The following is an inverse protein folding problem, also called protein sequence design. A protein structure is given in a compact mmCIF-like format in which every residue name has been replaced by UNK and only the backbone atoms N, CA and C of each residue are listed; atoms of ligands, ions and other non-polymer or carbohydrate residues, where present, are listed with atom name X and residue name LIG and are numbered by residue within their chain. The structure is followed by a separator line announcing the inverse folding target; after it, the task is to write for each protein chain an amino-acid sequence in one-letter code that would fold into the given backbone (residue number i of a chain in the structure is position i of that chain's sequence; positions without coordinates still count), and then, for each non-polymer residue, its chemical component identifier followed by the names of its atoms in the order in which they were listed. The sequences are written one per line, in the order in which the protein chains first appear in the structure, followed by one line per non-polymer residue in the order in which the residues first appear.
data_IF_642627458892
#
_entry.id   IF_642627458892
#
_cell.length_a   1.000
_cell.length_b   1.000
_cell.length_c   1.000
_cell.angle_alpha   90.00
_cell.angle_beta   90.00
_cell.angle_gamma   90.00
#
_symmetry.space_group_name_H-M   'P 1'
#
loop_
_entity.id
_entity.type
_entity.pdbx_description
1 polymer ?
#
# COMPACT_ATOMS: atom_id res chain seq x y z
N UNK A 1 20.89 -3.41 19.65
CA UNK A 1 21.21 -2.63 18.43
C UNK A 1 19.57 -1.73 18.51
N UNK A 2 19.84 0.13 18.97
CA UNK A 2 19.11 0.59 18.63
C UNK A 2 18.65 0.96 17.11
N UNK A 3 17.84 0.73 16.56
CA UNK A 3 17.76 0.86 14.86
C UNK A 3 17.16 2.44 15.26
N UNK A 4 17.86 3.30 14.37
CA UNK A 4 17.86 3.98 14.38
C UNK A 4 16.08 4.54 13.55
N UNK A 5 15.02 5.27 14.37
CA UNK A 5 14.23 5.61 13.52
C UNK A 5 13.90 7.07 12.81
N UNK A 6 14.57 7.47 13.04
CA UNK A 6 15.28 9.36 12.56
C UNK A 6 14.87 9.41 11.03
N UNK A 7 15.09 8.08 9.98
CA UNK A 7 14.86 8.24 8.84
C UNK A 7 13.46 8.21 8.46
N UNK A 8 12.63 7.79 9.57
CA UNK A 8 11.17 7.77 9.02
C UNK A 8 10.17 9.05 9.50
N UNK A 9 10.81 9.71 10.62
CA UNK A 9 10.51 10.80 10.42
C UNK A 9 10.86 11.76 9.79
N UNK A 10 12.21 12.16 9.11
CA UNK A 10 12.68 12.60 8.33
C UNK A 10 11.89 12.42 7.16
N UNK A 11 11.37 11.50 6.45
CA UNK A 11 11.08 11.09 5.83
C UNK A 11 9.85 11.55 5.02
N UNK A 12 8.72 11.66 6.56
CA UNK A 12 7.27 11.89 6.42
C UNK A 12 7.44 13.34 7.11
N UNK A 13 8.30 14.00 7.18
CA UNK A 13 8.42 15.60 7.81
C UNK A 13 7.67 16.32 6.98
N UNK A 14 7.20 17.04 7.21
CA UNK A 14 6.58 18.04 5.69
C UNK A 14 5.15 18.08 5.65
N UNK A 15 5.00 16.96 5.86
CA UNK A 15 3.30 16.48 5.69
C UNK A 15 2.42 16.02 6.30
N UNK A 16 0.89 15.97 6.05
CA UNK A 16 0.01 15.77 7.12
C UNK A 16 -0.50 14.57 7.36
N UNK A 17 -0.61 13.74 6.23
CA UNK A 17 -0.37 12.14 6.18
C UNK A 17 0.41 11.90 6.93
N UNK A 18 2.04 12.01 6.81
CA UNK A 18 3.38 11.47 7.51
C UNK A 18 3.20 11.71 8.58
N UNK A 19 2.71 12.89 9.25
CA UNK A 19 2.18 12.99 11.34
C UNK A 19 1.37 11.92 11.57
N UNK A 20 0.57 11.44 10.67
CA UNK A 20 -0.33 10.92 11.03
C UNK A 20 0.12 9.50 11.30
N UNK A 21 0.97 8.92 10.09
CA UNK A 21 1.91 7.87 9.69
C UNK A 21 3.07 7.68 11.06
N UNK A 22 3.41 8.86 11.97
CA UNK A 22 3.96 8.54 12.96
C UNK A 22 3.30 8.18 14.11
N UNK A 23 2.15 8.38 14.09
CA UNK A 23 0.88 8.34 15.76
C UNK A 23 1.03 6.92 15.46
N UNK A 24 0.63 6.16 14.45
CA UNK A 24 0.82 4.90 14.03
C UNK A 24 1.38 3.91 14.95
N UNK A 25 0.94 2.70 15.46
CA UNK A 25 1.70 2.12 16.80
C UNK A 25 1.75 0.47 15.50
N UNK A 26 3.18 1.26 14.85
CA UNK A 26 3.83 0.43 13.17
C UNK A 26 4.13 -1.61 14.05
N UNK A 27 4.51 -1.25 15.32
CA UNK A 27 4.70 -2.84 15.79
C UNK A 27 3.18 -3.75 15.96
N UNK A 28 2.04 -3.43 16.09
CA UNK A 28 0.79 -3.86 15.70
C UNK A 28 0.28 -4.12 14.29
N UNK A 29 1.00 -3.26 13.24
CA UNK A 29 0.91 -3.79 11.81
C UNK A 29 1.31 -4.95 11.30
N UNK A 30 1.70 -5.71 9.98
CA UNK A 30 2.18 -6.46 9.42
C UNK A 30 3.67 -6.35 9.16
N UNK A 31 4.08 -4.48 8.83
CA UNK A 31 5.34 -3.92 8.92
C UNK A 31 6.20 -4.07 10.10
N UNK A 32 5.57 -4.31 10.99
CA UNK A 32 6.52 -4.03 12.37
C UNK A 32 7.05 -2.46 12.35
N UNK A 33 8.16 -2.25 13.26
CA UNK A 33 8.48 -0.95 13.37
C UNK A 33 9.35 -0.37 11.98
N UNK A 34 9.26 0.61 12.15
CA UNK A 34 10.16 1.01 10.64
C UNK A 34 11.41 1.34 10.99
N UNK A 35 11.86 0.71 12.15
CA UNK A 35 13.31 1.05 12.53
C UNK A 35 13.61 -0.72 11.87
N UNK A 36 13.21 -1.34 12.04
CA UNK A 36 13.09 -3.02 11.38
C UNK A 36 12.80 -3.00 9.42
N UNK A 37 12.37 -1.76 9.26
CA UNK A 37 12.00 -2.23 7.94
C UNK A 37 13.03 -2.30 6.77
N UNK A 38 12.94 -3.53 5.62
CA UNK A 38 13.86 -3.46 4.93
C UNK A 38 14.63 -2.04 4.09
N UNK A 39 15.69 -2.10 3.02
CA UNK A 39 16.16 -0.86 3.06
C UNK A 39 15.33 -0.55 1.69
N UNK A 40 15.48 -1.21 0.91
CA UNK A 40 13.86 -1.07 -0.25
C UNK A 40 12.43 0.10 0.16
N UNK A 41 11.89 -0.73 1.34
CA UNK A 41 10.76 -0.49 1.69
C UNK A 41 11.10 1.40 2.41
N UNK A 42 12.00 1.36 3.18
CA UNK A 42 12.64 3.10 3.03
C UNK A 42 12.61 3.18 2.30
N UNK A 43 13.18 3.54 1.40
CA UNK A 43 13.37 4.35 -0.15
C UNK A 43 12.21 4.24 -0.72
N UNK A 44 11.42 2.98 -1.41
CA UNK A 44 9.80 3.62 -1.41
C UNK A 44 9.25 4.61 -0.56
N UNK A 45 9.22 4.72 0.28
CA UNK A 45 8.44 5.73 1.77
C UNK A 45 8.65 6.71 1.62
N UNK A 46 9.96 7.28 1.49
CA UNK A 46 10.70 8.63 1.20
C UNK A 46 10.21 9.18 0.08
N UNK A 47 10.09 8.06 -1.39
CA UNK A 47 10.08 8.81 -2.54
C UNK A 47 8.34 8.65 -2.42
N UNK A 48 7.61 7.92 -1.76
CA UNK A 48 5.95 8.33 -1.87
C UNK A 48 5.56 9.76 -0.91
N UNK A 49 6.49 9.85 0.07
CA UNK A 49 6.07 11.23 1.32
C UNK A 49 6.59 12.55 0.23
N UNK A 50 7.86 12.39 -0.41
CA UNK A 50 8.20 13.33 -1.59
C UNK A 50 7.35 13.93 -2.12
N UNK A 51 6.79 13.28 -3.12
CA UNK A 51 5.75 13.20 -4.30
C UNK A 51 5.16 14.03 -3.74
N UNK A 52 3.79 15.07 -4.82
CA UNK A 52 2.85 15.83 -4.83
C UNK A 52 2.00 14.82 -5.73
N UNK A 53 2.00 13.73 -6.40
CA UNK A 53 1.16 13.30 -6.97
C UNK A 53 0.69 11.86 -5.83
N UNK A 54 -0.60 11.54 -5.79
CA UNK A 54 -1.88 10.99 -5.18
C UNK A 54 -1.02 9.29 -5.58
N UNK A 55 0.03 8.55 -4.59
CA UNK A 55 0.51 7.75 -4.29
C UNK A 55 0.57 6.84 -2.86
N UNK A 56 0.18 5.86 -3.21
CA UNK A 56 0.54 4.60 -2.19
C UNK A 56 1.54 3.93 -2.52
N UNK A 57 2.05 3.21 -1.34
CA UNK A 57 2.83 1.76 -1.30
C UNK A 57 1.97 0.91 -0.47
N UNK A 58 1.57 -0.59 -1.33
CA UNK A 58 1.43 -1.52 -0.68
C UNK A 58 2.46 -2.46 -0.29
N UNK A 59 2.73 -3.00 0.93
CA UNK A 59 4.08 -3.91 1.40
C UNK A 59 3.53 -5.62 1.76
N UNK A 60 4.59 -6.62 1.90
CA UNK A 60 4.38 -7.14 2.59
C UNK A 60 3.06 -8.62 2.07
N UNK A 61 2.93 -9.52 2.39
CA UNK A 61 1.88 -10.56 2.11
C UNK A 61 0.36 -10.11 2.26
N UNK A 62 0.58 -9.42 4.19
CA UNK A 62 -0.88 -8.67 4.05
C UNK A 62 -1.32 -7.49 3.12
N UNK A 63 -0.57 -7.11 2.57
CA UNK A 63 -1.12 -6.01 1.43
C UNK A 63 -0.53 -4.85 1.78
N UNK A 64 0.03 -4.70 3.23
CA UNK A 64 -0.02 -3.39 4.36
C UNK A 64 -0.18 -2.35 3.46
N UNK A 65 -1.04 -0.94 3.52
CA UNK A 65 -0.56 0.49 3.03
C UNK A 65 0.11 1.61 3.54
N UNK A 66 0.51 2.25 3.08
CA UNK A 66 0.98 3.00 3.52
C UNK A 66 0.60 4.44 2.43
N UNK A 67 0.73 5.78 2.35
CA UNK A 67 -0.13 6.45 1.31
C UNK A 67 0.35 8.03 1.57
N UNK A 68 0.31 9.09 0.90
CA UNK A 68 0.90 10.10 1.34
C UNK A 68 -0.32 11.68 0.85
N UNK A 69 -0.11 12.98 1.19
CA UNK A 69 -0.99 13.46 1.18
C UNK A 69 -1.70 13.32 -0.25
N UNK A 70 -1.62 13.27 -1.31
CA UNK A 70 -2.37 13.64 -2.82
C UNK A 70 -3.04 12.27 -2.82
N UNK A 71 -2.92 10.96 -2.05
CA UNK A 71 -4.15 10.19 -1.91
C UNK A 71 -4.87 9.98 -0.71
N UNK A 72 -4.84 10.85 -0.25
CA UNK A 72 -5.71 11.28 1.43
C UNK A 72 -7.46 11.16 0.73
N UNK A 73 -7.47 11.83 -0.59
CA UNK A 73 -8.59 12.33 -1.21
C UNK A 73 -9.66 11.61 -1.84
N UNK A 74 -8.43 10.56 -2.74
CA UNK A 74 -8.75 9.11 -3.01
C UNK A 74 -9.77 8.43 -1.51
N UNK A 75 -9.51 8.20 -1.00
CA UNK A 75 -9.82 7.91 0.78
C UNK A 75 -11.31 8.07 1.29
N UNK A 76 -11.10 9.29 1.39
CA UNK A 76 -11.82 10.13 1.49
C UNK A 76 -12.03 10.49 2.88
N UNK A 77 -13.34 11.14 3.58
CA UNK A 77 -13.24 10.86 5.29
C UNK A 77 -13.46 9.57 6.01
N UNK A 78 -13.90 8.60 5.20
CA UNK A 78 -14.63 7.34 6.65
C UNK A 78 -13.26 6.62 6.65
N UNK A 79 -12.17 6.04 5.34
CA UNK A 79 -11.19 5.47 5.32
C UNK A 79 -10.11 5.77 5.84
N UNK A 80 -9.88 7.13 5.79
CA UNK A 80 -8.74 8.58 6.24
C UNK A 80 -8.86 8.59 7.53
N UNK A 81 -8.34 8.37 8.74
CA UNK A 81 -6.85 8.17 8.80
C UNK A 81 -6.63 6.58 8.57
N UNK A 82 -7.43 5.93 9.00
CA UNK A 82 -7.37 4.55 9.70
C UNK A 82 -6.62 3.68 8.77
N UNK A 83 -6.61 4.04 7.42
CA UNK A 83 -6.40 3.46 6.34
C UNK A 83 -4.78 3.10 6.38
N UNK A 84 -3.76 3.78 7.01
CA UNK A 84 -2.49 3.80 7.44
C UNK A 84 -2.28 2.57 8.05
N UNK A 85 -1.33 1.92 7.75
CA UNK A 85 -0.85 0.26 8.28
C UNK A 85 -2.59 -0.88 8.40
N UNK A 86 -3.33 -0.28 7.15
CA UNK A 86 -4.39 -1.70 7.23
C UNK A 86 -3.60 -2.19 6.36
N UNK A 87 -4.65 -3.78 5.98
CA UNK A 87 -4.57 -4.07 4.41
C UNK A 87 -5.20 -3.81 3.51
N UNK A 88 -4.60 -3.52 2.18
CA UNK A 88 -5.33 -3.01 1.41
C UNK A 88 -6.82 -3.35 1.06
N UNK A 89 -7.15 -4.59 0.97
CA UNK A 89 -7.98 -5.22 0.74
C UNK A 89 -9.21 -5.08 1.58
N UNK A 90 -8.69 -4.51 3.00
CA UNK A 90 -10.23 -4.53 4.14
C UNK A 90 -10.06 -3.09 3.86
N UNK A 91 -9.22 -1.87 3.26
CA UNK A 91 -9.22 -0.41 3.02
C UNK A 91 -10.77 -0.63 1.86
N UNK A 92 -9.99 -1.19 0.95
CA UNK A 92 -11.29 -1.54 -0.57
C UNK A 92 -11.82 -2.30 -0.66
N UNK A 93 -12.30 -2.68 0.25
CA UNK A 93 -13.16 -3.82 0.34
C UNK A 93 -14.86 -4.15 -0.79
N UNK A 94 -15.03 -2.67 -0.79
CA UNK A 94 -16.34 -2.95 -1.70
C UNK A 94 -15.60 -2.70 -3.23
N UNK A 95 -14.62 -2.22 -3.77
CA UNK A 95 -13.80 -2.48 -4.91
C UNK A 95 -12.59 -3.47 -5.28
N UNK A 96 -12.97 -4.42 -3.95
CA UNK A 96 -11.64 -5.42 -4.57
C UNK A 96 -11.55 -6.38 -5.05
N UNK A 97 -12.93 -6.54 -5.86
CA UNK A 97 -12.88 -7.88 -6.99
C UNK A 97 -12.11 -7.24 -8.24
N UNK A 98 -12.46 -5.44 -8.62
CA UNK A 98 -12.09 -4.79 -9.61
C UNK A 98 -10.78 -4.83 -9.60
N UNK A 99 -9.82 -4.27 -8.51
CA UNK A 99 -8.39 -3.79 -8.34
C UNK A 99 -7.54 -5.22 -7.83
N UNK A 100 -8.09 -6.22 -7.05
CA UNK A 100 -7.27 -7.50 -6.74
C UNK A 100 -6.62 -7.92 -8.06
N UNK A 101 -7.04 -8.20 -9.31
CA UNK A 101 -6.58 -8.58 -10.66
C UNK A 101 -5.11 -7.56 -10.86
N UNK A 102 -5.30 -6.76 -10.77
CA UNK A 102 -4.22 -5.74 -11.21
C UNK A 102 -3.11 -5.93 -10.16
N UNK A 103 -3.31 -5.73 -8.90
CA UNK A 103 -2.60 -6.51 -7.76
C UNK A 103 -1.99 -7.98 -7.64
N UNK A 104 -2.60 -8.84 -8.83
CA UNK A 104 -1.76 -10.04 -9.08
C UNK A 104 -1.06 -9.53 -10.05
N UNK A 105 -1.39 -9.15 -11.22
CA UNK A 105 -0.81 -8.93 -12.33
C UNK A 105 0.81 -8.17 -12.32
N UNK A 106 0.75 -7.21 -10.75
CA UNK A 106 2.42 -6.70 -10.18
C UNK A 106 2.95 -7.78 -9.73
N UNK A 107 2.00 -8.33 -8.64
CA UNK A 107 2.76 -8.72 -7.86
C UNK A 107 3.60 -10.54 -8.40
N UNK A 108 2.58 -11.28 -9.02
CA UNK A 108 3.33 -12.63 -9.72
C UNK A 108 3.74 -12.38 -10.71
N UNK A 109 3.84 -11.71 -12.37
CA UNK A 109 4.20 -11.47 -13.52
C UNK A 109 5.32 -10.53 -13.09
N UNK A 110 5.57 -9.14 -11.71
CA UNK A 110 6.43 -8.30 -11.75
C UNK A 110 6.44 -7.18 -12.91
N UNK A 111 5.24 -7.18 -13.27
CA UNK A 111 4.72 -6.10 -14.79
C UNK A 111 3.96 -5.20 -13.89
N UNK A 112 4.61 -3.90 -14.60
CA UNK A 112 3.74 -2.72 -14.21
C UNK A 112 1.82 -2.82 -14.69
N UNK A 113 1.04 -2.63 -14.06
CA UNK A 113 -0.44 -2.16 -14.81
C UNK A 113 -0.56 -0.58 -15.17
N UNK A 114 -1.61 -0.45 -16.35
CA UNK A 114 -1.43 0.84 -16.85
C UNK A 114 -3.33 1.24 -16.91
N UNK A 115 -3.99 1.62 -15.97
CA UNK A 115 -5.83 1.65 -16.37
C UNK A 115 -5.85 2.94 -16.12
N UNK A 116 -6.90 3.43 -17.82
CA UNK A 116 -7.37 4.68 -17.93
C UNK A 116 -8.66 5.08 -17.71
N UNK A 117 -9.20 5.72 -16.91
CA UNK A 117 -10.81 6.25 -16.63
C UNK A 117 -11.40 4.79 -16.38
N UNK A 118 -11.04 4.16 -15.38
CA UNK A 118 -11.52 3.02 -14.36
C UNK A 118 -12.99 3.59 -13.64
N UNK A 119 -14.07 3.13 -14.56
CA UNK A 119 -15.35 3.07 -13.56
C UNK A 119 -14.79 2.37 -12.19
N UNK A 120 -14.71 2.41 -10.88
CA UNK A 120 -15.25 2.29 -9.63
C UNK A 120 -15.85 3.12 -8.97
N UNK A 121 -17.13 2.20 -8.35
CA UNK A 121 -17.89 2.54 -7.36
C UNK A 121 -17.48 2.18 -5.81
N UNK A 122 -17.28 4.00 -5.09
CA UNK A 122 -16.61 3.49 -3.83
C UNK A 122 -17.27 4.30 -2.86
N UNK A 123 -17.25 3.66 -1.35
CA UNK A 123 -17.94 4.52 -0.64
C UNK A 123 -17.24 4.88 0.58
N UNK A 124 -16.83 6.22 0.12
CA UNK A 124 -15.49 6.96 0.97
C UNK A 124 -15.90 8.35 1.65
N UNK A 125 -17.16 8.62 1.72
CA UNK A 125 -17.71 9.59 2.68
C UNK A 125 -19.39 9.14 3.17
N UNK A 126 -19.39 7.99 3.32
CA UNK A 126 -21.11 7.48 4.05
C UNK A 126 -22.10 7.12 2.70
N UNK A 127 -21.50 7.26 1.76
CA UNK A 127 -22.42 6.95 0.10
C UNK A 127 -21.49 6.37 -0.73
N UNK A 128 -22.05 5.07 -1.44
CA UNK A 128 -21.57 5.40 -2.83
C UNK A 128 -21.37 6.56 -3.95
N UNK A 129 -20.08 6.20 -4.71
CA UNK A 129 -20.06 7.36 -5.32
C UNK A 129 -19.48 6.35 -6.83
N UNK A 130 -20.26 6.94 -8.13
CA UNK A 130 -19.57 6.41 -9.08
C UNK A 130 -18.04 7.11 -9.40
N UNK A 131 -16.99 6.75 -9.21
CA UNK A 131 -15.66 7.78 -10.04
C UNK A 131 -14.80 7.27 -10.90
N UNK A 132 -13.89 7.56 -11.78
CA UNK A 132 -13.38 7.26 -12.89
C UNK A 132 -12.01 7.57 -12.50
N UNK A 133 -11.00 6.49 -12.70
CA UNK A 133 -9.94 6.92 -11.87
C UNK A 133 -8.48 6.29 -13.09
N UNK A 134 -7.54 7.35 -13.43
CA UNK A 134 -6.36 7.09 -14.45
C UNK A 134 -5.58 6.48 -13.47
N UNK A 135 -4.74 5.29 -13.13
CA UNK A 135 -3.94 5.27 -12.44
C UNK A 135 -2.77 3.90 -13.08
N UNK A 136 -1.48 3.83 -12.27
CA UNK A 136 -0.50 2.63 -12.05
C UNK A 136 -0.30 2.27 -10.82
N UNK A 137 -0.04 0.62 -10.83
CA UNK A 137 0.60 -0.06 -10.26
C UNK A 137 1.94 -0.63 -10.78
N UNK A 138 3.08 -0.33 -10.16
CA UNK A 138 3.88 -0.88 -10.36
C UNK A 138 4.97 -1.74 -9.39
N UNK A 139 5.81 -2.73 -9.57
CA UNK A 139 6.30 -3.64 -8.75
C UNK A 139 7.12 -2.78 -8.02
N UNK A 140 7.35 -3.04 -6.46
CA UNK A 140 8.14 -2.86 -5.58
C UNK A 140 9.52 -4.26 -5.20
N UNK A 141 10.49 -3.69 -5.85
CA UNK A 141 11.31 -4.85 -5.23
C UNK A 141 12.16 -4.96 -3.88
N UNK A 142 12.12 -5.99 -3.18
CA UNK A 142 12.52 -6.30 -1.73
C UNK A 142 14.20 -5.86 -1.91
N UNK A 143 15.07 -6.00 -0.99
CA UNK A 143 16.34 -5.92 -0.50
C UNK A 143 17.30 -7.63 -1.34
N UNK A 144 16.11 -8.22 -1.44
CA UNK A 144 16.68 -9.72 -2.08
C UNK A 144 16.02 -9.68 -3.33
N UNK A 145 15.71 -8.82 -4.18
CA UNK A 145 15.12 -8.48 -5.43
C UNK A 145 14.27 -9.43 -5.95
N UNK A 146 12.97 -9.37 -5.43
CA UNK A 146 11.88 -9.91 -4.62
C UNK A 146 10.85 -9.16 -5.33
N UNK A 147 9.63 -9.28 -5.77
CA UNK A 147 8.24 -8.31 -5.43
C UNK A 147 7.44 -9.44 -5.42
N UNK A 148 7.61 -10.73 -4.95
CA UNK A 148 6.74 -11.74 -4.99
C UNK A 148 5.50 -11.93 -3.54
N UNK A 149 4.46 -12.47 -3.93
CA UNK A 149 3.63 -13.01 -2.87
C UNK A 149 3.91 -14.50 -3.12
N UNK A 150 4.31 -15.27 -1.82
CA UNK A 150 5.20 -16.70 -1.50
C UNK A 150 4.21 -17.47 -2.92
N UNK A 151 4.19 -18.03 -4.00
CA UNK A 151 3.89 -19.11 -4.80
C UNK A 151 2.99 -19.88 -3.58
N UNK A 152 2.13 -19.81 -3.20
CA UNK A 152 1.23 -20.62 -2.66
C UNK A 152 1.87 -22.28 -3.06
N UNK A 153 1.84 -22.95 -2.22
CA UNK A 153 2.34 -24.03 -2.69
C UNK A 153 1.16 -25.16 -2.45
N UNK A 154 0.53 -25.50 -3.57
CA UNK A 154 -1.16 -25.93 -3.61
C UNK A 154 -0.23 -27.35 -3.54
N UNK A 155 -0.42 -27.95 -2.47
CA UNK A 155 -0.34 -29.24 -2.04
C UNK A 155 -1.31 -30.22 -3.20
N UNK A 156 -0.49 -30.48 -4.26
CA UNK A 156 -1.42 -31.14 -5.21
C UNK A 156 -0.45 -32.97 -4.22
N UNK A 157 -1.42 -32.98 -3.24
CA UNK A 157 -1.46 -34.52 -2.83
C UNK A 157 -3.22 -34.55 -2.75
N UNK A 158 -3.64 -35.31 -3.61
CA UNK A 158 -4.95 -36.82 -4.07
C UNK A 158 -4.94 -36.39 -5.29
N UNK A 159 -4.66 -38.00 -5.66
CA UNK A 159 -5.77 -38.79 -7.28
C UNK A 159 -4.50 -39.09 -7.80
N UNK A 160 -4.24 -40.49 -8.38
CA UNK A 160 -4.79 -41.43 -7.95
C UNK A 160 -3.51 -42.56 -8.35
#
# INVERSE_FOLDING_TARGET
MNADASWFDEATSGSDVGRLAREVVWADTPLGEPATWPVALRHAVRLCFSTRFPAMIVWGPELTLLYNDGYRDLLGTDKHPSALGAPVRAVWAEIWDDIEPLFDAVLTEGRATWSEDMPLVMNRSGFDEETYFTFSYSPLVDDDGRSRRPRHRDGDDRRS
#
